data_IF_813127052312
#
_entry.id   IF_813127052312
#
_cell.length_a   1.000
_cell.length_b   1.000
_cell.length_c   1.000
_cell.angle_alpha   90.00
_cell.angle_beta   90.00
_cell.angle_gamma   90.00
#
_symmetry.space_group_name_H-M   'P 1'
#
loop_
_entity.id
_entity.type
_entity.pdbx_description
1 polymer ?
#
# COMPACT_ATOMS: atom_id res chain seq x y z
N UNK A 1 -24.72 3.41 -25.85
CA UNK A 1 -24.14 4.79 -24.94
C UNK A 1 -22.81 4.92 -24.63
N UNK A 2 -22.24 5.21 -24.89
CA UNK A 2 -20.68 5.90 -23.95
C UNK A 2 -21.56 6.70 -23.29
N UNK A 3 -20.68 6.71 -22.14
CA UNK A 3 -20.61 7.68 -20.77
C UNK A 3 -18.90 7.87 -20.53
N UNK A 4 -18.19 9.34 -20.71
CA UNK A 4 -17.18 9.37 -19.65
C UNK A 4 -17.36 10.86 -18.50
N UNK A 5 -16.61 10.61 -17.63
CA UNK A 5 -16.37 10.77 -16.46
C UNK A 5 -15.06 10.94 -15.69
N UNK A 6 -15.05 11.91 -14.81
CA UNK A 6 -14.15 11.86 -14.04
C UNK A 6 -14.17 10.58 -12.83
N UNK A 7 -12.89 9.49 -12.23
CA UNK A 7 -13.26 8.63 -11.40
C UNK A 7 -13.73 9.73 -9.99
N UNK A 8 -14.98 8.84 -9.88
CA UNK A 8 -15.06 9.13 -8.30
C UNK A 8 -15.43 7.68 -7.72
N UNK A 9 -16.14 8.12 -6.52
CA UNK A 9 -16.98 6.93 -5.60
C UNK A 9 -17.96 6.85 -5.87
N UNK A 10 -18.64 7.82 -6.73
CA UNK A 10 -20.32 7.11 -7.25
C UNK A 10 -20.31 7.44 -8.84
N UNK A 11 -18.89 7.51 -9.47
CA UNK A 11 -19.56 7.85 -11.03
C UNK A 11 -19.62 6.47 -11.55
N UNK A 12 -20.13 5.58 -11.43
CA UNK A 12 -21.04 4.65 -11.80
C UNK A 12 -21.90 4.03 -11.08
N UNK A 13 -22.34 4.23 -9.86
CA UNK A 13 -23.56 3.93 -9.49
C UNK A 13 -24.31 4.08 -10.34
N UNK A 14 -25.86 2.41 -9.92
CA UNK A 14 -27.22 2.59 -10.57
C UNK A 14 -26.92 2.57 -12.27
N UNK A 15 -25.88 2.05 -12.53
CA UNK A 15 -26.05 2.09 -14.27
C UNK A 15 -25.16 0.72 -14.62
N UNK A 16 -25.60 0.40 -15.62
CA UNK A 16 -24.93 -1.45 -16.12
C UNK A 16 -24.15 -0.59 -17.40
N UNK A 17 -22.97 -1.25 -17.28
CA UNK A 17 -21.86 -2.06 -18.47
C UNK A 17 -21.90 -2.74 -18.95
N UNK A 18 -21.52 -2.73 -20.28
CA UNK A 18 -21.09 -3.85 -21.23
C UNK A 18 -19.03 -4.00 -20.95
N UNK A 19 -18.50 -2.65 -21.07
CA UNK A 19 -17.41 -2.05 -20.62
C UNK A 19 -17.11 -1.35 -19.51
N UNK A 20 -16.13 -0.94 -18.94
CA UNK A 20 -15.41 -0.51 -18.18
C UNK A 20 -14.13 -0.08 -18.52
N UNK A 21 -13.79 1.07 -18.71
CA UNK A 21 -12.22 1.72 -19.36
C UNK A 21 -11.69 2.45 -17.86
N UNK A 22 -10.94 2.66 -17.98
CA UNK A 22 -10.08 3.14 -16.68
C UNK A 22 -9.01 3.83 -16.98
N UNK A 23 -8.69 4.84 -17.45
CA UNK A 23 -7.39 5.38 -18.02
C UNK A 23 -6.45 6.04 -16.91
N UNK A 24 -5.17 5.93 -16.39
CA UNK A 24 -4.29 6.67 -16.19
C UNK A 24 -4.92 6.44 -14.11
N UNK A 25 -5.05 5.18 -14.09
CA UNK A 25 -5.39 4.71 -12.80
C UNK A 25 -4.72 5.14 -11.56
N UNK A 26 -3.57 4.76 -11.91
CA UNK A 26 -2.46 4.75 -11.18
C UNK A 26 -2.60 6.41 -9.83
N UNK A 27 -2.98 7.33 -11.03
CA UNK A 27 -3.08 8.52 -10.27
C UNK A 27 -3.96 9.14 -9.81
N UNK A 28 -5.60 7.92 -9.71
CA UNK A 28 -6.54 7.94 -8.93
C UNK A 28 -6.01 8.24 -7.37
N UNK A 29 -6.42 9.27 -6.85
CA UNK A 29 -6.08 9.00 -5.10
C UNK A 29 -6.67 7.83 -4.44
N UNK A 30 -6.01 7.55 -3.49
CA UNK A 30 -6.12 5.99 -2.87
C UNK A 30 -7.73 5.75 -2.35
N UNK A 31 -8.56 6.45 -1.13
CA UNK A 31 -9.34 7.15 -0.96
C UNK A 31 -9.91 6.70 -1.83
N UNK A 32 -10.35 7.11 -3.26
CA UNK A 32 -11.39 7.53 -4.32
C UNK A 32 -11.26 6.16 -5.31
N UNK A 33 -10.22 5.57 -5.51
CA UNK A 33 -9.97 4.09 -6.12
C UNK A 33 -10.60 3.25 -5.36
N UNK A 34 -10.36 3.00 -4.19
CA UNK A 34 -11.08 1.89 -3.12
C UNK A 34 -12.13 2.12 -3.06
N UNK A 35 -12.94 3.35 -3.07
CA UNK A 35 -14.53 3.57 -3.18
C UNK A 35 -15.32 3.37 -4.31
N UNK A 36 -14.51 3.38 -5.25
CA UNK A 36 -14.94 3.80 -6.55
C UNK A 36 -14.71 2.12 -6.98
N UNK A 37 -13.96 1.08 -6.97
CA UNK A 37 -14.23 -0.21 -7.19
C UNK A 37 -14.94 -1.03 -5.74
N UNK A 38 -15.35 -0.60 -5.03
CA UNK A 38 -16.48 -1.29 -3.89
C UNK A 38 -17.73 -0.59 -4.60
N UNK A 39 -18.22 0.32 -4.86
CA UNK A 39 -19.04 0.59 -5.74
C UNK A 39 -19.39 -0.07 -7.24
N UNK A 40 -18.43 -0.06 -7.88
CA UNK A 40 -18.33 -0.37 -9.38
C UNK A 40 -18.48 -1.84 -9.64
N UNK A 41 -17.74 -2.68 -8.61
CA UNK A 41 -17.13 -4.11 -9.00
C UNK A 41 -18.89 -4.95 -9.03
N UNK A 42 -19.58 -4.94 -7.83
CA UNK A 42 -20.96 -5.46 -7.81
C UNK A 42 -21.83 -5.20 -9.57
N UNK A 43 -22.00 -4.00 -10.18
CA UNK A 43 -22.07 -3.79 -11.12
C UNK A 43 -21.26 -4.42 -12.46
N UNK A 44 -20.04 -4.33 -12.21
CA UNK A 44 -19.44 -5.39 -13.15
C UNK A 44 -19.42 -7.13 -13.24
N UNK A 45 -19.89 -8.00 -12.00
CA UNK A 45 -19.91 -8.93 -11.85
C UNK A 45 -21.38 -9.26 -11.96
N UNK A 46 -22.27 -8.23 -12.28
CA UNK A 46 -23.49 -9.10 -12.16
C UNK A 46 -23.97 -8.81 -14.00
N UNK A 47 -23.26 -8.83 -14.72
CA UNK A 47 -23.03 -9.15 -16.03
C UNK A 47 -22.51 -10.06 -16.68
N UNK A 48 -23.06 -11.26 -17.75
CA UNK A 48 -22.76 -11.77 -18.02
C UNK A 48 -21.24 -12.07 -18.90
N UNK A 49 -21.25 -10.74 -19.42
CA UNK A 49 -20.08 -10.22 -20.10
C UNK A 49 -19.54 -9.10 -20.48
N UNK A 50 -19.50 -8.59 -18.79
CA UNK A 50 -19.21 -7.13 -19.00
C UNK A 50 -17.41 -7.54 -18.63
N UNK A 51 -16.86 -6.66 -19.24
CA UNK A 51 -15.41 -6.38 -19.53
C UNK A 51 -14.61 -4.93 -18.79
N UNK A 52 -13.46 -5.45 -17.76
CA UNK A 52 -12.81 -4.11 -17.52
C UNK A 52 -11.46 -4.29 -17.87
N UNK A 53 -11.23 -3.01 -18.19
CA UNK A 53 -9.57 -2.64 -18.63
C UNK A 53 -9.20 -1.38 -17.75
N UNK A 54 -7.96 -1.63 -17.41
CA UNK A 54 -7.47 -0.48 -16.91
C UNK A 54 -5.88 -0.32 -17.32
N UNK A 55 -5.49 1.35 -17.50
CA UNK A 55 -4.65 1.42 -17.97
C UNK A 55 -3.95 2.72 -17.36
N UNK A 56 -2.35 2.29 -17.02
CA UNK A 56 -1.68 3.36 -16.26
C UNK A 56 -0.56 3.25 -16.29
N UNK A 57 0.30 4.06 -16.31
CA UNK A 57 1.90 4.61 -15.83
C UNK A 57 1.66 4.07 -14.02
N UNK A 58 2.65 3.65 -13.62
CA UNK A 58 3.01 3.42 -12.64
C UNK A 58 3.05 4.79 -11.81
N UNK A 59 2.45 4.37 -10.55
CA UNK A 59 2.83 6.20 -9.61
C UNK A 59 3.02 5.41 -8.16
N UNK A 60 3.99 4.86 -7.69
CA UNK A 60 4.30 4.66 -6.54
C UNK A 60 3.27 3.18 -5.88
N UNK A 61 3.34 2.74 -4.87
CA UNK A 61 3.05 1.68 -4.27
C UNK A 61 1.50 1.94 -4.14
N UNK A 62 0.55 2.19 -4.51
CA UNK A 62 -0.96 2.52 -4.22
C UNK A 62 -1.91 1.13 -4.74
N UNK A 63 -2.92 1.75 -4.83
CA UNK A 63 -4.31 0.54 -5.57
C UNK A 63 -3.84 -0.32 -6.85
N UNK A 64 -3.40 0.76 -7.49
CA UNK A 64 -2.61 -0.21 -9.01
C UNK A 64 -1.83 -1.04 -9.07
N UNK A 65 -0.76 -0.46 -8.03
CA UNK A 65 0.15 -1.66 -7.90
C UNK A 65 -0.18 -2.63 -7.20
N UNK A 66 -0.98 -2.75 -5.89
CA UNK A 66 -1.34 -3.68 -5.83
C UNK A 66 -2.05 -4.76 -6.50
N UNK A 67 -2.98 -4.43 -7.72
CA UNK A 67 -4.17 -5.04 -8.25
C UNK A 67 -2.46 -5.80 -9.53
N UNK A 68 -1.94 -5.03 -9.86
CA UNK A 68 -1.11 -5.56 -10.54
C UNK A 68 0.16 -6.67 -10.04
N UNK A 69 0.22 -6.27 -8.67
CA UNK A 69 0.94 -7.50 -7.94
C UNK A 69 -0.28 -8.94 -7.94
N UNK A 70 -1.19 -8.75 -7.39
CA UNK A 70 -2.24 -9.59 -7.22
C UNK A 70 -1.95 -10.18 -8.87
N UNK A 71 -2.33 -10.00 -9.79
CA UNK A 71 -2.06 -10.16 -11.06
C UNK A 71 -1.42 -11.25 -11.66
N UNK A 72 0.20 -10.20 -11.41
CA UNK A 72 0.71 -11.44 -11.36
C UNK A 72 1.27 -12.69 -10.95
N UNK A 73 1.22 -12.58 -9.17
CA UNK A 73 0.81 -13.93 -8.72
C UNK A 73 -0.54 -14.63 -9.20
N UNK A 74 -1.09 -14.28 -9.90
CA UNK A 74 -2.51 -15.06 -10.38
C UNK A 74 -3.37 -15.01 -8.67
N UNK A 75 -3.41 -14.43 -8.46
CA UNK A 75 -4.45 -14.19 -7.06
C UNK A 75 -5.69 -13.19 -7.66
N UNK A 76 -5.65 -12.79 -8.99
CA UNK A 76 -7.28 -11.81 -9.57
C UNK A 76 -7.08 -12.67 -10.83
N UNK A 77 -8.37 -12.10 -11.16
CA UNK A 77 -9.04 -12.79 -12.80
C UNK A 77 -8.22 -11.13 -13.88
N UNK A 78 -7.52 -10.85 -13.21
CA UNK A 78 -6.80 -9.45 -14.16
C UNK A 78 -5.78 -10.59 -15.02
N UNK A 79 -5.52 -9.83 -15.97
CA UNK A 79 -4.33 -10.70 -16.95
C UNK A 79 -3.26 -8.88 -16.81
N UNK A 80 -2.21 -8.99 -16.36
CA UNK A 80 -1.56 -8.27 -16.95
C UNK A 80 -0.75 -8.13 -18.25
N UNK A 81 -0.44 -7.06 -18.39
CA UNK A 81 -0.35 -6.35 -19.72
C UNK A 81 0.95 -5.39 -19.68
N UNK A 82 2.13 -5.79 -20.15
CA UNK A 82 2.99 -4.70 -19.78
C UNK A 82 3.42 -4.14 -21.16
N UNK A 83 4.04 -2.92 -21.61
CA UNK A 83 4.22 -2.61 -22.78
C UNK A 83 5.66 -1.88 -22.45
N UNK A 84 6.67 -2.30 -22.83
CA UNK A 84 8.58 -1.75 -22.84
C UNK A 84 8.24 -0.67 -23.94
N UNK A 85 9.03 0.48 -23.56
CA UNK A 85 9.07 1.70 -24.37
C UNK A 85 9.94 1.07 -25.60
N UNK A 86 10.81 0.23 -25.48
CA UNK A 86 12.03 -0.63 -26.69
C UNK A 86 10.45 -1.36 -27.68
N UNK A 87 9.40 -2.00 -27.48
CA UNK A 87 8.34 -2.27 -28.47
C UNK A 87 7.86 -1.57 -29.17
N UNK A 88 7.86 -0.17 -28.56
CA UNK A 88 7.22 0.69 -29.61
C UNK A 88 7.93 1.37 -30.77
N UNK A 89 7.56 1.71 -31.80
CA UNK A 89 8.21 1.25 -32.85
C UNK A 89 8.82 3.33 -33.28
N UNK A 90 10.63 3.32 -33.32
CA UNK A 90 11.57 4.32 -33.20
C UNK A 90 11.57 4.38 -32.11
N UNK A 91 11.56 4.24 -31.28
CA UNK A 91 12.04 4.14 -29.91
C UNK A 91 13.44 3.37 -29.91
N UNK A 92 14.61 3.73 -29.39
CA UNK A 92 15.66 3.26 -29.72
C UNK A 92 16.86 3.95 -28.75
N UNK A 93 17.84 2.98 -28.03
CA UNK A 93 18.87 3.79 -27.25
C UNK A 93 19.38 4.92 -27.18
N UNK A 94 18.90 5.73 -28.19
CA UNK A 94 19.13 7.39 -28.38
C UNK A 94 17.69 8.03 -28.10
N UNK A 95 16.36 7.55 -28.08
CA UNK A 95 15.21 8.00 -28.03
C UNK A 95 15.40 8.44 -26.56
N UNK A 96 15.94 7.37 -25.63
CA UNK A 96 15.95 6.76 -24.27
C UNK A 96 16.79 8.05 -23.88
N UNK A 97 18.12 8.12 -24.31
CA UNK A 97 19.87 9.13 -23.62
C UNK A 97 18.32 10.39 -24.08
N UNK A 98 17.83 10.75 -24.86
CA UNK A 98 17.12 11.89 -25.31
C UNK A 98 16.13 12.46 -24.00
N UNK A 99 14.89 11.38 -23.98
CA UNK A 99 14.25 11.38 -23.00
C UNK A 99 14.37 11.74 -21.47
N UNK A 100 15.89 11.12 -20.88
CA UNK A 100 16.27 11.00 -19.60
C UNK A 100 17.01 12.21 -19.65
N UNK A 101 17.66 13.01 -21.12
CA UNK A 101 18.05 14.21 -20.96
C UNK A 101 17.13 15.67 -20.59
N UNK A 102 16.24 15.73 -21.01
CA UNK A 102 15.05 16.00 -21.37
C UNK A 102 14.11 16.42 -19.88
N UNK A 103 14.04 15.03 -18.97
CA UNK A 103 13.35 15.00 -17.76
C UNK A 103 14.38 14.62 -16.80
N UNK A 104 14.07 13.27 -16.66
CA UNK A 104 14.78 12.52 -15.40
C UNK A 104 14.89 11.08 -15.63
N UNK A 105 16.00 10.25 -15.44
CA UNK A 105 15.93 8.82 -15.14
C UNK A 105 14.71 8.25 -14.65
N UNK A 106 14.61 9.04 -13.33
CA UNK A 106 13.34 8.42 -12.63
C UNK A 106 12.05 8.82 -13.26
N UNK A 107 12.03 9.50 -14.24
CA UNK A 107 10.67 9.93 -14.64
C UNK A 107 10.45 9.07 -16.28
N UNK A 108 11.95 8.58 -16.47
CA UNK A 108 12.12 8.25 -17.73
C UNK A 108 11.24 6.12 -16.88
N UNK A 109 11.86 6.06 -15.61
CA UNK A 109 12.03 4.57 -15.54
C UNK A 109 10.20 4.22 -15.03
N UNK A 110 9.78 5.61 -14.37
CA UNK A 110 8.21 5.52 -14.12
C UNK A 110 7.70 5.39 -15.66
N UNK A 111 7.52 6.76 -16.61
CA UNK A 111 7.01 6.78 -17.41
C UNK A 111 6.75 5.53 -18.68
N UNK A 112 7.87 5.56 -18.97
CA UNK A 112 8.42 4.74 -20.02
C UNK A 112 8.75 3.33 -20.01
N UNK A 113 9.26 3.01 -18.99
CA UNK A 113 9.64 1.92 -18.76
C UNK A 113 9.17 1.13 -17.45
N UNK A 114 7.57 1.85 -17.10
CA UNK A 114 6.61 1.30 -16.54
C UNK A 114 7.46 0.74 -14.81
N UNK A 115 8.45 1.40 -14.33
CA UNK A 115 8.95 0.80 -12.88
C UNK A 115 8.09 1.60 -11.73
N UNK A 116 7.40 0.41 -11.22
CA UNK A 116 6.20 1.14 -9.66
C UNK A 116 7.58 1.53 -8.93
N UNK A 117 8.21 2.88 -9.23
CA UNK A 117 8.70 3.31 -8.07
C UNK A 117 8.24 3.74 -6.98
N UNK A 118 8.63 3.90 -5.69
CA UNK A 118 7.89 4.51 -4.96
C UNK A 118 7.87 5.70 -5.11
N UNK A 119 7.11 6.35 -4.57
CA UNK A 119 7.12 7.91 -4.69
C UNK A 119 8.59 8.54 -4.03
N UNK A 120 8.78 9.61 -4.59
CA UNK A 120 9.84 10.14 -4.74
C UNK A 120 10.17 10.94 -3.36
N UNK A 121 9.30 11.06 -2.27
CA UNK A 121 8.90 10.96 -0.88
C UNK A 121 9.44 10.24 -0.10
N UNK A 122 9.52 9.35 -0.48
CA UNK A 122 9.76 7.66 0.50
C UNK A 122 10.87 8.39 1.14
N UNK A 123 11.10 8.31 3.10
CA UNK A 123 12.13 8.08 3.49
C UNK A 123 13.38 7.00 3.18
N UNK A 124 12.88 6.37 2.67
CA UNK A 124 13.59 5.08 2.52
C UNK A 124 13.50 4.82 1.17
N UNK A 125 14.79 4.42 0.21
CA UNK A 125 14.72 4.22 -0.97
C UNK A 125 14.05 2.92 -1.28
N UNK A 126 13.00 3.25 -2.26
CA UNK A 126 12.07 1.71 -2.44
C UNK A 126 13.01 0.19 -3.04
N UNK A 127 14.09 0.35 -3.50
CA UNK A 127 14.74 -0.82 -3.52
C UNK A 127 15.26 -1.34 -2.72
N UNK A 128 15.21 -0.68 -1.55
CA UNK A 128 15.49 -0.92 -0.16
C UNK A 128 13.93 -1.89 0.37
N UNK A 129 13.09 -0.88 0.43
CA UNK A 129 12.10 -1.68 0.85
C UNK A 129 11.39 -2.98 -0.33
N UNK A 130 11.88 -2.65 -1.49
CA UNK A 130 11.09 -4.24 -2.26
C UNK A 130 12.15 -5.56 -1.18
N UNK A 131 13.05 -5.25 -1.27
CA UNK A 131 14.64 -5.92 -0.68
C UNK A 131 14.29 -6.23 1.06
N UNK A 132 13.13 -5.85 1.32
CA UNK A 132 12.68 -6.50 2.86
C UNK A 132 12.13 -7.49 2.82
N UNK A 133 12.85 -8.61 3.65
CA UNK A 133 11.77 -9.55 3.85
C UNK A 133 11.13 -9.66 5.04
N UNK A 134 10.24 -10.86 4.26
CA UNK A 134 8.92 -10.48 5.30
C UNK A 134 9.45 -11.50 7.04
N UNK A 135 9.44 -11.15 7.87
CA UNK A 135 9.85 -12.02 9.37
C UNK A 135 8.08 -12.67 9.66
N UNK A 136 7.46 -14.01 10.43
CA UNK A 136 6.64 -14.09 10.83
C UNK A 136 6.60 -13.68 12.12
N UNK A 137 5.39 -13.30 13.02
CA UNK A 137 5.65 -13.37 14.35
C UNK A 137 5.50 -14.55 14.57
N UNK A 138 6.31 -14.56 15.75
CA UNK A 138 6.02 -15.87 17.30
C UNK A 138 4.51 -16.25 17.66
N UNK A 139 4.13 -15.03 18.18
CA UNK A 139 2.89 -14.74 18.28
C UNK A 139 1.86 -13.82 17.57
N UNK A 140 0.65 -14.19 17.12
CA UNK A 140 -0.13 -12.87 16.94
C UNK A 140 -1.50 -13.34 16.93
N UNK A 141 -2.20 -12.32 17.75
CA UNK A 141 -3.43 -12.18 18.40
C UNK A 141 -4.30 -10.66 18.65
N UNK A 142 -4.85 -10.54 17.74
CA UNK A 142 -6.48 -9.02 17.74
C UNK A 142 -5.38 -8.07 16.99
N UNK A 143 -4.88 -8.18 15.67
CA UNK A 143 -3.81 -6.98 15.87
C UNK A 143 -2.50 -7.05 16.46
N UNK A 144 -2.10 -7.53 17.25
CA UNK A 144 -0.99 -7.73 18.24
C UNK A 144 0.17 -9.11 17.56
N UNK A 145 1.18 -7.99 16.93
CA UNK A 145 2.17 -9.28 16.48
C UNK A 145 3.21 -9.15 17.29
N UNK A 146 4.15 -10.07 17.92
CA UNK A 146 4.79 -10.67 18.58
C UNK A 146 5.89 -11.01 17.68
N UNK A 147 7.51 -10.92 17.80
CA UNK A 147 8.79 -11.22 17.01
C UNK A 147 9.29 -12.12 17.63
N UNK A 148 9.90 -11.00 18.89
CA UNK A 148 11.13 -11.67 19.55
C UNK A 148 10.67 -11.90 21.29
N UNK A 149 10.82 -12.90 22.03
CA UNK A 149 10.54 -13.33 23.42
C UNK A 149 11.04 -12.01 24.19
N UNK A 150 10.54 -11.41 25.49
CA UNK A 150 10.93 -10.38 26.19
C UNK A 150 11.87 -10.61 26.96
N UNK A 151 13.36 -10.41 27.19
CA UNK A 151 14.52 -10.84 27.70
C UNK A 151 14.19 -10.30 29.20
N UNK A 152 14.56 -10.04 30.22
CA UNK A 152 15.14 -9.71 31.69
C UNK A 152 16.33 -8.85 31.50
N UNK A 153 16.10 -7.32 32.22
CA UNK A 153 16.96 -6.57 31.85
C UNK A 153 16.76 -5.85 30.60
N UNK A 154 16.15 -6.24 29.71
CA UNK A 154 16.53 -5.32 28.54
C UNK A 154 15.31 -4.16 28.76
N UNK A 155 15.39 -3.23 27.85
CA UNK A 155 15.28 -1.98 27.76
C UNK A 155 14.16 -1.62 26.51
N UNK A 156 13.04 -1.38 26.45
CA UNK A 156 11.94 -1.00 25.81
C UNK A 156 11.51 0.09 25.91
N UNK A 157 10.79 0.41 24.16
CA UNK A 157 10.22 2.04 24.40
C UNK A 157 9.01 1.52 23.61
N UNK A 158 7.92 2.01 23.44
CA UNK A 158 6.76 1.88 22.53
C UNK A 158 6.57 3.39 21.56
N UNK A 159 6.78 2.87 20.77
CA UNK A 159 6.10 4.49 20.28
C UNK A 159 4.70 4.33 19.78
N UNK A 160 4.00 5.09 19.95
CA UNK A 160 2.06 4.77 19.90
C UNK A 160 1.69 5.85 18.87
N UNK A 161 0.90 5.97 18.02
CA UNK A 161 -0.16 6.41 17.29
C UNK A 161 -1.13 6.63 17.18
N UNK A 162 -1.91 7.50 17.66
CA UNK A 162 -3.51 6.95 17.53
C UNK A 162 -4.31 7.60 16.74
N UNK A 163 -5.55 7.10 16.24
CA UNK A 163 -6.57 7.01 15.68
C UNK A 163 -8.06 7.27 16.11
N UNK A 164 -8.99 7.64 15.74
CA UNK A 164 -10.44 7.51 16.07
C UNK A 164 -11.21 6.17 16.57
N UNK A 165 -10.51 5.12 15.87
CA UNK A 165 -11.15 4.18 16.15
C UNK A 165 -12.50 4.11 15.04
N UNK A 166 -12.71 4.45 13.82
CA UNK A 166 -13.92 4.54 13.04
C UNK A 166 -13.88 3.90 11.98
N UNK A 167 -12.61 2.94 11.60
CA UNK A 167 -12.70 1.89 10.59
C UNK A 167 -11.58 2.80 9.16
N UNK A 168 -11.36 3.91 9.19
CA UNK A 168 -10.24 4.34 8.85
C UNK A 168 -9.05 4.29 8.93
N UNK A 169 -8.24 5.09 9.62
CA UNK A 169 -7.11 5.14 10.05
C UNK A 169 -7.14 3.85 11.13
N UNK A 170 -5.75 3.48 11.35
CA UNK A 170 -5.31 2.49 12.36
C UNK A 170 -4.83 3.12 13.62
N UNK A 171 -5.18 2.75 14.71
CA UNK A 171 -3.93 3.04 16.10
C UNK A 171 -3.43 1.79 16.01
N UNK A 172 -1.67 2.48 16.12
CA UNK A 172 -0.86 1.48 15.61
C UNK A 172 -0.06 1.89 16.87
N UNK A 173 1.20 0.83 17.19
CA UNK A 173 2.13 1.31 18.35
C UNK A 173 3.57 0.06 17.79
N UNK A 174 4.52 0.32 17.58
CA UNK A 174 5.48 -0.50 17.87
C UNK A 174 6.29 -0.58 19.02
N UNK A 175 6.63 -1.91 19.34
CA UNK A 175 7.82 -1.85 20.62
C UNK A 175 9.43 -2.57 20.00
N UNK A 176 10.17 -1.26 20.70
CA UNK A 176 11.83 -1.48 20.35
C UNK A 176 12.36 -1.46 21.33
N UNK A 177 13.28 -3.27 21.25
CA UNK A 177 14.39 -3.01 21.97
C UNK A 177 15.21 -2.07 21.87
N UNK A 178 15.53 -1.21 22.68
CA UNK A 178 16.97 -0.51 22.71
C UNK A 178 18.02 -0.78 23.22
N UNK A 179 17.92 -1.65 24.18
CA UNK A 179 19.23 -2.35 24.70
C UNK A 179 20.90 -2.56 24.19
N UNK A 180 20.80 -2.79 23.04
CA UNK A 180 21.40 -2.55 22.12
C UNK A 180 21.57 -2.66 20.89
N UNK A 181 22.65 -1.51 20.04
CA UNK A 181 22.52 -1.04 18.54
C UNK A 181 22.86 -1.95 17.90
N UNK A 182 22.01 -2.60 16.47
CA UNK A 182 21.30 -2.01 16.13
C UNK A 182 19.84 -2.45 17.20
N UNK A 183 18.79 -1.01 17.18
CA UNK A 183 17.50 -1.58 17.77
C UNK A 183 16.42 -2.11 16.83
N UNK A 184 15.96 -2.72 17.57
CA UNK A 184 15.41 -3.90 17.06
C UNK A 184 13.61 -4.10 17.35
N UNK A 185 12.59 -3.93 16.33
CA UNK A 185 11.48 -4.48 16.45
C UNK A 185 10.86 -5.39 17.14
N UNK A 186 10.36 -5.82 18.42
CA UNK A 186 10.19 -6.97 18.83
C UNK A 186 8.82 -7.52 18.92
N UNK A 187 7.71 -6.15 18.91
CA UNK A 187 6.49 -6.66 18.64
C UNK A 187 5.80 -5.17 17.81
N UNK A 188 4.64 -5.55 17.58
CA UNK A 188 3.86 -4.40 16.81
C UNK A 188 1.98 -4.77 17.28
N UNK A 189 1.43 -3.42 16.96
CA UNK A 189 -0.07 -3.69 17.10
C UNK A 189 -0.44 -2.51 16.17
N UNK A 190 -1.99 -3.17 15.38
CA UNK A 190 -2.66 -2.38 14.39
C UNK A 190 -4.08 -2.42 14.35
N UNK A 191 -4.61 -1.85 14.59
CA UNK A 191 -6.21 -1.64 14.42
C UNK A 191 -6.75 -0.66 14.07
N UNK A 192 -7.72 -0.71 13.14
CA UNK A 192 -8.95 0.44 13.04
C UNK A 192 -10.14 0.62 13.71
N UNK A 193 -10.42 0.03 14.76
CA UNK A 193 -11.59 -0.27 14.93
C UNK A 193 -11.78 -0.10 16.61
N UNK A 194 -10.47 -0.16 17.37
CA UNK A 194 -10.03 -0.77 18.70
C UNK A 194 -10.48 1.68 18.95
N UNK A 195 -11.79 1.00 20.20
CA UNK A 195 -11.88 1.97 20.92
C UNK A 195 -10.87 3.42 21.64
N UNK A 196 -10.71 4.57 21.21
CA UNK A 196 -10.10 5.12 22.10
C UNK A 196 -9.55 5.53 24.01
N UNK A 197 -10.93 4.92 24.13
CA UNK A 197 -11.07 4.79 25.56
C UNK A 197 -10.14 3.12 26.23
N UNK A 198 -10.13 2.27 25.28
CA UNK A 198 -9.76 0.89 25.39
C UNK A 198 -8.34 0.71 24.92
N UNK A 199 -7.57 1.43 24.14
CA UNK A 199 -6.20 1.62 24.05
C UNK A 199 -5.54 1.85 24.85
N UNK A 200 -5.56 3.05 25.41
CA UNK A 200 -4.48 3.35 26.65
C UNK A 200 -4.74 1.79 27.55
N UNK A 201 -5.72 1.38 27.98
CA UNK A 201 -5.19 0.40 28.79
C UNK A 201 -4.72 -1.04 28.20
N UNK A 202 -4.64 -1.11 26.33
CA UNK A 202 -4.03 -2.10 26.15
C UNK A 202 -2.46 -1.99 26.11
N UNK A 203 -2.29 -0.60 25.40
CA UNK A 203 -0.68 -0.09 26.07
C UNK A 203 0.22 -0.02 26.99
N UNK A 204 -0.64 0.31 28.35
CA UNK A 204 -0.61 0.06 29.77
C UNK A 204 0.42 -1.44 29.73
N UNK A 205 -0.91 -2.35 29.49
CA UNK A 205 -0.30 -3.62 30.01
C UNK A 205 0.38 -4.28 29.15
N UNK A 206 0.73 -3.80 27.40
CA UNK A 206 2.03 -4.17 27.02
C UNK A 206 3.34 -3.31 27.26
N UNK A 207 3.37 -2.36 27.67
CA UNK A 207 4.65 -1.78 28.61
C UNK A 207 5.06 -2.10 29.67
N UNK A 208 4.02 -2.85 30.16
CA UNK A 208 4.22 -3.03 31.76
C UNK A 208 4.73 -4.45 31.19
N UNK A 209 4.17 -5.72 30.40
CA UNK A 209 5.06 -6.97 30.42
C UNK A 209 6.51 -6.43 29.44
N UNK A 210 6.52 -5.20 28.96
CA UNK A 210 7.83 -5.13 28.28
C UNK A 210 8.72 -4.37 29.20
N UNK A 211 8.58 -4.89 30.26
CA UNK A 211 10.00 -4.27 31.68
C UNK A 211 9.53 -3.15 31.96
N UNK A 212 8.39 -2.63 31.85
CA UNK A 212 7.46 -1.11 32.63
C UNK A 212 8.63 -0.03 30.85
N UNK A 213 8.55 -0.80 29.93
CA UNK A 213 8.62 0.21 28.71
C UNK A 213 8.39 1.56 29.08
N UNK A 214 9.21 2.21 28.46
CA UNK A 214 9.38 3.86 28.40
C UNK A 214 7.64 4.01 26.93
N UNK A 215 7.13 4.71 26.97
CA UNK A 215 5.53 4.95 26.08
C UNK A 215 5.69 6.40 25.83
N UNK A 216 5.95 6.95 24.42
CA UNK A 216 6.04 7.53 23.26
C UNK A 216 4.53 8.06 22.53
N UNK A 217 3.46 9.13 23.22
CA UNK A 217 2.46 9.23 22.01
C UNK A 217 2.58 10.55 21.10
N UNK A 218 2.01 10.03 19.60
CA UNK A 218 2.02 10.93 19.00
C UNK A 218 0.48 11.90 18.95
#
# INVERSE_FOLDING_TARGET
KILATSTTGSAARGQSFSLVFLDEFAFVPHGIASEFFKSVYPTISSGQETKMIIVSTPSGMNHFYKMWVEAEEERSKFMPIAVDWWETPGRDEKWKEEQIANTSEEDFNQEFACEFLGSSNTLINVNILRNLTFVNPKFSKNGFDQYEDIKEKHEYVISVDTSRGVGGDNSAFTVIDITQIPYRVVAKFKDSTISPILYPELIYNVAKNFNNAFVLVE
#
